data_IF_832252549496
#
_entry.id   IF_832252549496
#
_cell.length_a   1.000
_cell.length_b   1.000
_cell.length_c   1.000
_cell.angle_alpha   90.00
_cell.angle_beta   90.00
_cell.angle_gamma   90.00
#
_symmetry.space_group_name_H-M   'P 1'
#
loop_
_entity.id
_entity.type
_entity.pdbx_description
1 polymer ?
#
# COMPACT_ATOMS: atom_id res chain seq x y z
N UNK A 1 -22.86 -3.88 28.99
CA UNK A 1 -23.54 -2.85 28.42
C UNK A 1 -23.00 -2.32 27.25
N UNK A 2 -23.26 -3.58 25.90
CA UNK A 2 -22.26 -2.84 24.69
C UNK A 2 -22.87 -1.58 23.50
N UNK A 3 -22.25 -0.41 23.47
CA UNK A 3 -22.48 0.87 23.28
C UNK A 3 -22.60 0.50 21.34
N UNK A 4 -23.92 0.86 20.86
CA UNK A 4 -23.98 0.60 19.86
C UNK A 4 -24.21 1.99 19.12
N UNK A 5 -23.11 2.11 18.77
CA UNK A 5 -23.01 3.86 17.07
C UNK A 5 -24.40 3.69 16.44
N UNK A 6 -25.02 4.73 16.88
CA UNK A 6 -26.25 5.19 16.13
C UNK A 6 -25.58 5.06 14.62
N UNK A 7 -26.84 4.98 14.21
CA UNK A 7 -26.57 4.68 12.33
C UNK A 7 -26.08 5.84 11.41
N UNK A 8 -26.76 7.42 12.40
CA UNK A 8 -26.39 8.17 11.34
C UNK A 8 -25.11 9.01 11.58
N UNK A 9 -24.11 8.37 12.84
CA UNK A 9 -22.82 8.76 12.93
C UNK A 9 -21.59 7.75 12.26
N UNK A 10 -21.91 6.34 11.94
CA UNK A 10 -21.70 5.97 11.08
C UNK A 10 -21.69 5.46 9.33
N UNK A 11 -22.83 6.48 9.41
CA UNK A 11 -22.83 7.26 7.49
C UNK A 11 -21.59 7.99 7.92
N UNK A 12 -21.92 9.20 8.72
CA UNK A 12 -20.83 10.73 8.46
C UNK A 12 -19.33 10.04 8.41
N UNK A 13 -18.79 9.09 9.16
CA UNK A 13 -17.82 8.14 9.26
C UNK A 13 -17.00 7.99 8.21
N UNK A 14 -17.99 7.36 7.38
CA UNK A 14 -18.30 6.83 5.76
C UNK A 14 -18.23 7.52 4.81
N UNK A 15 -18.52 8.83 4.89
CA UNK A 15 -18.82 9.86 3.89
C UNK A 15 -17.34 10.56 4.08
N UNK A 16 -16.96 10.54 5.70
CA UNK A 16 -15.77 11.14 5.76
C UNK A 16 -14.22 10.55 5.18
N UNK A 17 -14.49 9.44 5.27
CA UNK A 17 -13.44 8.63 4.98
C UNK A 17 -13.39 8.44 3.33
N UNK A 18 -14.52 8.17 2.76
CA UNK A 18 -14.88 8.44 1.48
C UNK A 18 -14.34 10.00 0.54
N UNK A 19 -14.76 11.37 1.21
CA UNK A 19 -14.52 12.43 0.92
C UNK A 19 -12.80 12.31 1.20
N UNK A 20 -12.33 11.86 2.05
CA UNK A 20 -10.76 11.89 2.14
C UNK A 20 -10.22 11.31 1.49
N UNK A 21 -10.96 9.84 0.85
CA UNK A 21 -9.86 9.34 0.22
C UNK A 21 -9.92 9.72 -1.53
N UNK A 22 -11.66 10.21 -1.63
CA UNK A 22 -11.44 10.73 -3.25
C UNK A 22 -10.34 12.15 -3.52
N UNK A 23 -10.28 12.95 -2.06
CA UNK A 23 -9.83 14.22 -1.93
C UNK A 23 -7.90 13.62 -2.16
N UNK A 24 -7.65 12.84 -1.58
CA UNK A 24 -6.26 12.50 -1.37
C UNK A 24 -6.02 11.46 -2.93
N UNK A 25 -6.60 11.10 -3.69
CA UNK A 25 -6.62 10.66 -4.88
C UNK A 25 -7.26 11.45 -5.97
N UNK A 26 -7.35 12.90 -5.76
CA UNK A 26 -7.38 14.22 -6.39
C UNK A 26 -6.30 14.46 -6.69
N UNK A 27 -5.67 14.63 -5.36
CA UNK A 27 -4.30 15.11 -5.04
C UNK A 27 -3.12 14.52 -5.70
N UNK A 28 -3.00 13.62 -5.81
CA UNK A 28 -1.73 12.79 -6.53
C UNK A 28 -1.95 12.75 -8.09
N UNK A 29 -1.40 13.98 -8.51
CA UNK A 29 -0.69 13.57 -10.03
C UNK A 29 -0.24 12.85 -10.52
N UNK A 30 0.61 12.62 -11.52
CA UNK A 30 0.75 11.54 -12.02
C UNK A 30 2.38 11.97 -11.85
N UNK A 31 2.71 13.46 -11.63
CA UNK A 31 3.86 14.33 -11.03
C UNK A 31 4.40 13.63 -9.96
N UNK A 32 3.50 13.33 -8.87
CA UNK A 32 3.69 13.66 -7.51
C UNK A 32 4.08 11.80 -7.36
N UNK A 33 3.87 10.76 -8.13
CA UNK A 33 5.15 9.76 -7.70
C UNK A 33 6.07 9.74 -7.86
N UNK A 34 6.95 9.40 -6.81
CA UNK A 34 8.19 8.79 -7.22
C UNK A 34 8.32 7.49 -7.75
N UNK A 35 9.07 7.72 -8.89
CA UNK A 35 9.79 6.19 -9.47
C UNK A 35 10.01 5.08 -8.34
N UNK A 36 9.31 3.99 -7.87
CA UNK A 36 10.27 2.91 -7.44
C UNK A 36 11.32 3.34 -7.96
N UNK A 37 12.61 3.08 -7.08
CA UNK A 37 13.95 3.43 -6.67
C UNK A 37 14.41 2.08 -7.88
N UNK A 38 13.60 1.09 -7.55
CA UNK A 38 13.92 -0.15 -8.76
C UNK A 38 11.98 -0.34 -8.96
N UNK A 39 11.74 -0.24 -10.06
CA UNK A 39 10.47 -0.86 -10.75
C UNK A 39 10.37 -2.42 -10.15
N UNK A 40 9.63 -2.92 -9.70
CA UNK A 40 9.60 -4.50 -9.11
C UNK A 40 8.45 -5.01 -9.57
N UNK A 41 8.89 -5.94 -10.23
CA UNK A 41 7.97 -7.22 -11.00
C UNK A 41 7.80 -8.18 -9.42
N UNK A 42 6.32 -8.44 -9.50
CA UNK A 42 5.68 -9.35 -8.71
C UNK A 42 5.29 -10.32 -10.27
N UNK A 43 6.18 -11.59 -10.21
CA UNK A 43 6.07 -12.66 -11.23
C UNK A 43 5.20 -12.41 -12.07
N UNK A 44 5.70 -11.41 -12.57
CA UNK A 44 5.15 -10.82 -13.97
C UNK A 44 3.35 -10.79 -13.71
N UNK A 45 2.61 -10.38 -12.77
CA UNK A 45 1.20 -10.16 -12.68
C UNK A 45 1.07 -9.28 -12.25
N UNK A 46 1.94 -8.21 -12.23
CA UNK A 46 2.17 -6.61 -11.77
C UNK A 46 3.14 -6.19 -11.38
N UNK A 47 3.54 -4.92 -11.45
CA UNK A 47 5.11 -4.01 -11.30
C UNK A 47 4.75 -2.98 -10.71
N UNK A 48 5.56 -2.89 -9.51
CA UNK A 48 4.90 -1.47 -9.03
C UNK A 48 5.85 -0.30 -9.69
N UNK A 49 5.60 0.39 -10.20
CA UNK A 49 5.82 1.18 -11.32
C UNK A 49 6.32 2.59 -10.12
N UNK A 50 5.75 3.24 -9.04
CA UNK A 50 5.80 4.35 -9.02
C UNK A 50 5.05 4.40 -7.49
N UNK A 51 5.61 4.94 -6.70
CA UNK A 51 4.82 5.50 -5.17
C UNK A 51 4.69 6.74 -4.56
N UNK A 52 3.99 7.18 -4.15
CA UNK A 52 3.70 8.68 -3.20
C UNK A 52 3.38 8.75 -1.45
N UNK A 53 4.67 8.84 -0.79
CA UNK A 53 4.00 8.63 0.51
C UNK A 53 4.91 10.05 1.34
N UNK A 54 4.58 10.63 1.45
CA UNK A 54 5.10 11.99 1.81
C UNK A 54 5.86 11.81 3.58
N UNK A 55 7.30 11.69 3.36
CA UNK A 55 7.80 11.20 5.04
C UNK A 55 6.36 12.40 6.44
N UNK A 56 6.53 13.43 6.08
CA UNK A 56 5.48 14.26 6.94
C UNK A 56 4.13 13.62 7.21
N UNK A 57 3.87 12.90 6.52
CA UNK A 57 2.26 12.49 6.27
C UNK A 57 2.63 11.33 6.95
N UNK A 58 3.49 10.05 7.39
CA UNK A 58 4.05 9.09 7.89
C UNK A 58 3.96 9.26 9.25
N UNK A 59 3.39 9.63 10.10
CA UNK A 59 3.21 10.09 11.68
C UNK A 59 2.05 9.72 11.92
N UNK A 60 2.34 9.09 13.27
CA UNK A 60 1.18 8.68 14.24
C UNK A 60 0.38 9.99 14.29
N UNK A 61 -1.54 9.69 14.00
CA UNK A 61 -2.60 10.40 13.94
C UNK A 61 -2.73 11.52 13.03
N UNK A 62 -1.58 10.98 12.09
CA UNK A 62 -1.73 11.48 10.61
C UNK A 62 -2.34 10.54 10.21
N UNK A 63 -3.23 10.81 8.98
CA UNK A 63 -4.05 9.60 8.17
C UNK A 63 -2.75 8.79 7.01
N UNK A 64 -1.73 8.39 7.75
CA UNK A 64 -0.35 8.02 6.87
C UNK A 64 -0.38 7.53 5.86
N UNK A 65 -1.27 7.65 4.52
CA UNK A 65 -1.74 7.52 3.47
C UNK A 65 -0.21 7.28 2.30
N UNK A 66 -0.26 6.10 2.05
CA UNK A 66 0.79 5.62 0.88
C UNK A 66 0.08 5.21 -0.11
N UNK A 67 0.31 6.05 -1.44
CA UNK A 67 -0.22 5.64 -2.57
C UNK A 67 0.46 4.75 -3.64
N UNK A 68 0.11 3.68 -4.11
CA UNK A 68 1.00 2.60 -5.00
C UNK A 68 0.23 2.93 -6.29
N UNK A 69 1.09 2.73 -7.21
CA UNK A 69 0.81 2.79 -8.93
C UNK A 69 1.36 1.62 -9.38
N UNK A 70 0.48 0.52 -9.85
CA UNK A 70 1.15 -0.55 -10.50
C UNK A 70 0.78 -0.80 -12.22
N UNK A 71 1.68 -1.29 -12.96
CA UNK A 71 1.45 -1.82 -13.72
C UNK A 71 0.96 -3.32 -14.20
N UNK A 72 -0.17 -3.80 -14.72
CA UNK A 72 -0.80 -4.59 -15.11
C UNK A 72 0.48 -5.64 -15.72
N UNK A 73 0.94 -6.37 -15.56
CA UNK A 73 1.82 -6.89 -16.47
C UNK A 73 1.10 -8.36 -17.56
N UNK A 74 -0.10 -8.81 -16.50
CA UNK A 74 -0.66 -10.18 -17.08
C UNK A 74 -2.16 -9.24 -17.26
N UNK A 75 -3.26 -10.12 -17.02
CA UNK A 75 -4.80 -10.11 -16.57
C UNK A 75 -4.65 -11.37 -15.41
N UNK A 76 -4.39 -11.24 -14.32
CA UNK A 76 -4.04 -11.87 -12.96
C UNK A 76 -5.63 -13.02 -12.30
N UNK A 77 -5.07 -14.15 -12.31
CA UNK A 77 -6.28 -14.95 -11.73
C UNK A 77 -6.95 -14.82 -10.48
N UNK A 78 -6.41 -14.29 -9.90
CA UNK A 78 -6.14 -14.40 -8.21
C UNK A 78 -6.18 -12.49 -7.74
N UNK A 79 -7.15 -12.46 -7.32
CA UNK A 79 -7.26 -11.28 -6.36
C UNK A 79 -6.11 -11.16 -4.77
N UNK A 80 -4.67 -11.08 -5.34
CA UNK A 80 -3.55 -10.65 -4.29
C UNK A 80 -4.06 -9.45 -3.41
N UNK A 81 -4.05 -9.30 -2.40
CA UNK A 81 -3.61 -8.17 -1.38
C UNK A 81 -2.47 -7.65 -1.96
N UNK A 82 -2.53 -6.65 -1.47
CA UNK A 82 -1.54 -5.66 -1.61
C UNK A 82 -1.24 -5.20 0.19
N UNK A 83 0.09 -5.82 0.74
CA UNK A 83 0.45 -5.33 2.09
C UNK A 83 1.27 -3.93 2.15
N UNK A 84 1.38 -2.99 3.19
CA UNK A 84 2.43 -2.10 3.27
C UNK A 84 2.57 -2.02 4.13
N UNK A 85 4.34 -1.96 5.01
CA UNK A 85 4.91 -2.23 5.82
C UNK A 85 5.60 -1.39 6.89
N UNK A 86 5.65 -0.53 7.36
CA UNK A 86 6.53 0.09 8.35
C UNK A 86 7.10 -0.49 9.12
N UNK A 87 8.34 -0.51 9.41
CA UNK A 87 9.00 -1.53 10.16
C UNK A 87 10.50 -0.51 10.79
N UNK A 88 10.57 -0.79 11.92
CA UNK A 88 12.40 0.02 12.28
C UNK A 88 12.92 -0.58 12.04
N UNK A 89 14.22 -0.17 12.30
CA UNK A 89 15.51 -0.87 12.30
C UNK A 89 16.01 -2.93 12.54
N UNK A 90 14.81 -3.16 13.75
CA UNK A 90 14.94 -4.07 14.52
C UNK A 90 14.02 -5.05 13.60
N UNK A 91 13.45 -4.80 12.67
CA UNK A 91 12.21 -5.13 11.74
C UNK A 91 10.60 -5.51 12.05
N UNK A 92 10.66 -4.48 13.82
CA UNK A 92 9.25 -4.62 14.31
C UNK A 92 8.58 -3.58 13.41
N UNK A 93 7.11 -4.33 13.92
CA UNK A 93 6.20 -3.76 12.62
C UNK A 93 5.67 -2.33 13.72
N UNK A 94 5.48 -1.22 13.19
CA UNK A 94 4.65 -0.28 13.76
C UNK A 94 3.55 0.51 12.90
N UNK A 95 3.27 0.28 11.82
CA UNK A 95 2.46 0.53 10.81
C UNK A 95 1.73 -0.57 9.82
N UNK A 96 1.12 -0.51 9.52
CA UNK A 96 0.50 -1.29 8.33
C UNK A 96 -0.69 -1.07 7.78
N UNK A 97 -0.88 -1.46 6.52
CA UNK A 97 -2.19 -1.82 5.89
C UNK A 97 -2.10 -2.98 5.00
N UNK A 98 -2.87 -4.18 4.86
CA UNK A 98 -2.86 -5.12 4.30
C UNK A 98 -4.38 -5.25 3.62
N UNK A 99 -4.77 -5.21 2.49
CA UNK A 99 -5.75 -4.91 1.46
C UNK A 99 -6.09 -5.27 0.14
N UNK A 100 -6.93 -5.35 -0.27
CA UNK A 100 -7.24 -5.62 -2.19
C UNK A 100 -7.06 -3.76 -2.79
N UNK A 101 -6.26 -4.22 -3.59
CA UNK A 101 -6.19 -2.77 -4.39
C UNK A 101 -7.38 -2.02 -5.06
N UNK A 102 -7.59 -0.61 -4.85
CA UNK A 102 -8.57 0.21 -4.82
C UNK A 102 -9.51 0.79 -4.03
N UNK A 103 -8.85 0.09 -2.45
CA UNK A 103 -10.06 -0.12 -1.27
C UNK A 103 -11.11 -1.10 -2.00
N UNK A 104 -11.57 -2.69 -2.36
CA UNK A 104 -11.69 -3.28 -2.66
C UNK A 104 -13.04 -3.25 -4.17
N UNK A 105 -12.16 -2.05 -4.63
CA UNK A 105 -13.31 -1.46 -5.83
C UNK A 105 -12.79 -1.81 -7.58
N UNK A 106 -10.87 -2.16 -7.37
CA UNK A 106 -10.60 -2.40 -8.08
C UNK A 106 -9.43 -3.66 -7.88
N UNK A 107 -9.78 -4.50 -7.88
CA UNK A 107 -9.62 -6.08 -7.18
C UNK A 107 -8.95 -6.40 -8.73
N UNK A 108 -7.51 -7.27 -7.94
CA UNK A 108 -6.39 -7.14 -9.61
C UNK A 108 -7.01 -8.54 -10.65
N UNK A 109 -8.05 -9.24 -10.61
CA UNK A 109 -8.99 -10.24 -11.38
C UNK A 109 -9.12 -9.21 -12.41
N UNK A 110 -9.46 -7.85 -12.01
CA UNK A 110 -10.03 -6.70 -13.25
C UNK A 110 -9.24 -6.20 -14.29
N UNK A 111 -8.01 -6.53 -13.40
CA UNK A 111 -6.66 -5.47 -13.91
C UNK A 111 -6.89 -6.17 -15.42
N UNK A 112 -6.62 -5.18 -16.70
CA UNK A 112 -6.04 -5.65 -17.97
C UNK A 112 -4.87 -5.44 -18.48
N UNK A 113 -4.28 -6.36 -18.71
CA UNK A 113 -2.87 -6.40 -18.83
C UNK A 113 -2.59 -4.76 -20.05
N UNK A 114 -1.17 -3.99 -19.23
CA UNK A 114 -0.98 -2.61 -19.74
C UNK A 114 -1.26 -1.91 -19.25
N UNK A 115 -2.77 -2.33 -18.64
CA UNK A 115 -3.53 -1.44 -17.42
C UNK A 115 -2.63 -0.76 -16.18
N UNK A 116 -2.61 0.59 -16.03
CA UNK A 116 -1.98 0.90 -14.71
C UNK A 116 -3.07 1.03 -13.83
N UNK A 117 -3.34 1.05 -12.53
CA UNK A 117 -3.90 0.83 -11.41
C UNK A 117 -3.13 1.94 -10.61
N UNK A 118 -3.65 2.54 -9.80
CA UNK A 118 -3.49 3.55 -8.64
C UNK A 118 -4.41 2.89 -7.42
N UNK A 119 -3.39 2.68 -6.18
CA UNK A 119 -3.87 1.75 -5.46
C UNK A 119 -3.40 2.66 -4.17
N UNK A 120 -4.14 2.90 -2.97
CA UNK A 120 -3.85 3.69 -1.34
C UNK A 120 -4.20 2.63 -0.78
N UNK A 121 -3.12 3.16 0.48
CA UNK A 121 -3.00 2.15 1.70
C UNK A 121 -2.96 3.31 2.69
N UNK A 122 -3.71 2.98 3.58
CA UNK A 122 -3.94 4.09 4.99
C UNK A 122 -3.37 3.49 6.28
N UNK A 123 -2.14 3.36 6.76
CA UNK A 123 -1.49 2.54 7.64
C UNK A 123 -2.43 2.82 8.85
N UNK A 124 -2.19 1.90 9.55
CA UNK A 124 -2.92 1.69 10.70
C UNK A 124 -1.82 1.94 11.91
N UNK A 125 -1.53 2.63 12.54
CA UNK A 125 -0.28 2.16 14.06
C UNK A 125 -0.24 1.60 14.66
N UNK A 126 0.30 0.82 15.47
CA UNK A 126 0.20 -0.29 16.17
C UNK A 126 0.54 0.54 17.94
N UNK A 127 0.97 2.09 18.24
CA UNK A 127 1.65 2.54 19.01
C UNK A 127 2.01 3.96 18.84
N UNK A 128 3.01 4.10 19.70
CA UNK A 128 3.60 5.57 19.37
C UNK A 128 5.32 5.45 19.42
N UNK A 129 5.63 5.05 17.90
CA UNK A 129 6.85 4.81 17.41
C UNK A 129 8.23 6.01 18.33
N UNK A 130 8.93 5.13 18.78
CA UNK A 130 10.25 6.40 19.03
C UNK A 130 11.19 6.91 18.43
N UNK A 131 11.93 7.79 18.36
CA UNK A 131 12.74 8.21 17.76
C UNK A 131 13.80 7.19 16.95
N UNK A 132 13.74 7.03 15.70
CA UNK A 132 14.87 6.25 14.77
C UNK A 132 14.46 6.31 13.44
N UNK A 133 14.76 5.04 12.78
CA UNK A 133 14.83 4.88 11.14
C UNK A 133 14.52 3.69 11.50
N UNK A 134 13.43 4.29 9.90
CA UNK A 134 12.54 3.25 9.51
C UNK A 134 12.38 2.85 8.48
N UNK A 135 11.70 1.92 7.53
CA UNK A 135 11.40 1.42 6.37
C UNK A 135 10.10 1.44 6.15
N UNK A 136 9.74 1.81 5.08
CA UNK A 136 8.36 1.66 4.38
C UNK A 136 8.77 0.32 3.08
N UNK A 137 8.00 -0.58 3.30
CA UNK A 137 7.89 -1.74 2.26
C UNK A 137 6.58 -1.58 1.93
N UNK A 138 6.83 -2.75 0.54
CA UNK A 138 5.22 -3.05 -0.35
C UNK A 138 5.38 -4.67 -0.76
N UNK A 139 4.69 -4.94 -0.29
CA UNK A 139 4.67 -6.67 -1.66
C UNK A 139 3.13 -7.31 -1.81
N UNK A 140 2.99 -8.31 -2.50
CA UNK A 140 1.91 -8.87 -2.22
C UNK A 140 1.68 -10.02 -2.16
N UNK A 141 0.05 -10.71 -1.77
CA UNK A 141 0.48 -11.48 -1.46
C UNK A 141 -1.44 -12.74 -1.78
N UNK A 142 -1.02 -14.31 -1.97
CA UNK A 142 -2.15 -14.73 -2.21
C UNK A 142 -3.29 -14.83 -0.94
N UNK A 143 -4.21 -14.42 -1.04
CA UNK A 143 -4.76 -14.28 0.43
C UNK A 143 -5.63 -15.69 0.60
N UNK A 144 -5.64 -16.22 0.10
CA UNK A 144 -5.98 -18.21 0.26
C UNK A 144 -4.86 -18.90 0.43
N UNK A 145 -3.61 -18.51 0.51
CA UNK A 145 -2.35 -19.31 0.83
C UNK A 145 -1.38 -18.73 1.93
N UNK A 146 -1.39 -17.51 1.74
CA UNK A 146 -0.83 -16.42 2.37
C UNK A 146 0.33 -16.60 1.97
N UNK A 147 0.64 -16.79 0.77
CA UNK A 147 1.77 -17.06 -0.02
C UNK A 147 2.35 -15.47 -0.53
N UNK A 148 3.97 -15.17 -0.82
CA UNK A 148 3.98 -13.65 -0.87
C UNK A 148 4.24 -14.19 -2.06
N UNK A 149 4.11 -13.02 -3.28
CA UNK A 149 4.79 -13.27 -4.98
C UNK A 149 6.44 -12.83 -4.39
N UNK A 150 6.97 -13.63 -5.54
CA UNK A 150 8.65 -13.25 -5.80
C UNK A 150 8.08 -12.13 -6.31
N UNK A 151 9.19 -11.04 -5.71
CA UNK A 151 9.84 -9.95 -6.54
C UNK A 151 11.17 -10.16 -7.53
N UNK A 152 10.93 -10.31 -8.98
CA UNK A 152 11.86 -10.81 -9.63
C UNK A 152 13.03 -9.59 -9.72
N UNK A 153 14.55 -10.74 -10.11
CA UNK A 153 15.08 -9.75 -10.51
C UNK A 153 15.85 -9.37 -12.08
N UNK A 154 16.13 -8.93 -12.96
CA UNK A 154 17.16 -8.34 -13.83
C UNK A 154 16.91 -9.84 -14.36
N UNK A 155 17.34 -10.82 -14.07
CA UNK A 155 17.60 -12.50 -14.56
C UNK A 155 16.55 -12.90 -14.61
N UNK A 156 15.11 -12.75 -14.18
CA UNK A 156 13.73 -13.51 -14.17
C UNK A 156 14.18 -14.27 -12.91
N UNK A 157 15.11 -14.46 -12.22
CA UNK A 157 14.72 -15.11 -10.52
C UNK A 157 14.17 -14.89 -9.53
N UNK A 158 13.58 -15.26 -8.47
CA UNK A 158 12.82 -14.82 -7.49
C UNK A 158 14.42 -14.23 -6.88
N UNK A 159 14.48 -12.43 -6.17
CA UNK A 159 15.52 -11.73 -5.33
C UNK A 159 14.84 -11.93 -4.15
N UNK A 160 13.42 -11.21 -3.83
CA UNK A 160 12.93 -10.95 -2.72
C UNK A 160 10.95 -11.31 -2.87
N UNK A 161 10.71 -10.99 -1.78
CA UNK A 161 9.05 -11.09 -1.86
C UNK A 161 8.20 -9.82 -1.30
N UNK A 162 9.43 -8.46 -1.06
CA UNK A 162 8.44 -7.15 -0.66
C UNK A 162 9.72 -6.37 -1.78
N UNK A 163 9.09 -4.86 -1.80
CA UNK A 163 10.41 -3.84 -2.34
C UNK A 163 10.25 -3.05 -1.32
N UNK A 164 11.88 -2.31 -0.86
CA UNK A 164 11.37 -0.99 0.32
C UNK A 164 11.18 -0.08 -0.40
N UNK A 165 10.19 1.13 -0.72
CA UNK A 165 9.45 2.15 -1.00
C UNK A 165 10.12 3.26 -0.86
N UNK A 166 10.84 3.59 0.53
CA UNK A 166 11.44 4.59 1.08
C UNK A 166 12.58 4.35 2.73
N UNK A 167 13.37 5.08 3.17
CA UNK A 167 13.58 5.19 3.97
C UNK A 167 13.13 6.32 4.71
N UNK A 168 13.63 6.58 6.03
CA UNK A 168 12.97 7.82 6.57
C UNK A 168 13.43 7.73 8.26
N UNK A 169 13.79 9.53 8.99
CA UNK A 169 13.78 9.03 10.42
C UNK A 169 12.71 9.65 10.89
N UNK A 170 12.32 9.18 12.00
CA UNK A 170 11.63 9.86 13.17
C UNK A 170 12.50 10.33 14.37
N UNK A 171 12.13 11.84 13.85
CA UNK A 171 12.71 12.35 15.12
C UNK A 171 12.56 12.60 16.26
#
# INVERSE_FOLDING_TARGET
MAHRIPAPLALLALVGIYVALAVAARFAQPADFTPAAASANFENQAQLVGFHAPEETLRPGRGAAVLLHWLALDNPAVDYKVFVHLIDADGRLWAQHDGEPGFFFSPMTRWQAGEVADDTHILEWQGEPPPGRYQLWAGLYDPATGERLAVLGPDGQPAADQVLLMEFTIP
#
